data_IF_060683896316
#
_entry.id   IF_060683896316
#
_cell.length_a   1.000
_cell.length_b   1.000
_cell.length_c   1.000
_cell.angle_alpha   90.00
_cell.angle_beta   90.00
_cell.angle_gamma   90.00
#
_symmetry.space_group_name_H-M   'P 1'
#
loop_
_entity.id
_entity.type
_entity.pdbx_description
1 polymer ?
#
# COMPACT_ATOMS: atom_id res chain seq x y z
N UNK A 1 -5.33 31.79 -3.58
CA UNK A 1 -4.32 30.98 -2.75
C UNK A 1 -5.66 30.32 -1.58
N UNK A 2 -5.20 28.86 -1.62
CA UNK A 2 -5.83 28.39 -0.21
C UNK A 2 -4.98 28.71 1.33
N UNK A 3 -5.65 29.04 2.12
CA UNK A 3 -4.74 29.30 3.23
C UNK A 3 -4.27 28.28 3.89
N UNK A 4 -2.95 27.83 3.84
CA UNK A 4 -2.61 26.69 4.86
C UNK A 4 -2.95 26.56 6.32
N UNK A 5 -3.84 26.02 6.49
CA UNK A 5 -4.34 25.65 8.20
C UNK A 5 -2.95 24.66 8.86
N UNK A 6 -2.13 25.47 9.63
CA UNK A 6 -1.26 24.80 10.23
C UNK A 6 -2.45 23.97 11.57
N UNK A 7 -2.06 22.81 11.80
CA UNK A 7 -2.88 22.22 12.83
C UNK A 7 -1.42 21.59 13.26
N UNK A 8 -1.23 21.60 14.89
CA UNK A 8 -0.51 20.52 15.95
C UNK A 8 -1.05 19.08 16.23
N UNK A 9 -0.68 18.27 15.98
CA UNK A 9 -0.99 16.87 16.28
C UNK A 9 -0.50 16.65 17.71
N UNK A 10 -1.22 16.24 18.96
CA UNK A 10 -0.62 15.76 20.14
C UNK A 10 0.26 14.00 19.98
N UNK A 11 1.44 12.98 20.37
CA UNK A 11 1.23 12.01 19.93
C UNK A 11 2.31 11.64 21.01
N UNK A 12 2.11 10.22 20.98
CA UNK A 12 3.07 9.79 22.25
C UNK A 12 4.71 9.35 22.10
N UNK A 13 5.23 9.61 22.65
CA UNK A 13 6.50 9.63 22.74
C UNK A 13 7.40 8.45 21.46
N UNK A 14 6.92 7.33 21.74
CA UNK A 14 7.13 6.16 21.40
C UNK A 14 6.49 6.05 20.07
N UNK A 15 5.02 7.02 19.40
CA UNK A 15 4.93 6.75 18.32
C UNK A 15 5.87 8.03 17.25
N UNK A 16 6.38 9.00 17.91
CA UNK A 16 7.32 9.85 17.68
C UNK A 16 8.41 9.06 17.10
N UNK A 17 9.26 8.41 17.97
CA UNK A 17 10.45 7.83 17.54
C UNK A 17 10.06 7.01 16.74
N UNK A 18 8.98 6.28 16.19
CA UNK A 18 8.38 5.49 15.34
C UNK A 18 8.71 6.14 14.20
N UNK A 19 7.85 7.11 14.00
CA UNK A 19 8.17 8.12 13.14
C UNK A 19 9.44 8.51 12.20
N UNK A 20 10.71 8.88 13.73
CA UNK A 20 11.89 9.29 13.59
C UNK A 20 12.70 7.78 12.71
N UNK A 21 12.38 6.69 12.88
CA UNK A 21 13.14 5.87 12.35
C UNK A 21 12.16 5.83 10.73
N UNK A 22 11.38 5.64 10.85
CA UNK A 22 10.76 5.99 8.96
C UNK A 22 11.08 7.27 8.05
N UNK A 23 11.98 7.90 8.57
CA UNK A 23 12.49 8.70 7.76
C UNK A 23 13.63 8.35 6.71
N UNK A 24 13.43 8.56 5.53
CA UNK A 24 14.62 8.23 4.47
C UNK A 24 15.65 8.98 4.86
N UNK A 25 15.77 10.63 5.34
CA UNK A 25 16.87 11.33 5.69
C UNK A 25 16.67 12.24 6.92
N UNK A 26 17.47 12.33 7.70
CA UNK A 26 17.48 13.44 8.91
C UNK A 26 16.88 14.86 9.00
N UNK A 27 16.75 15.29 7.62
CA UNK A 27 15.54 16.90 7.22
C UNK A 27 14.51 15.89 6.80
N UNK A 28 13.87 15.01 6.56
CA UNK A 28 12.74 14.86 6.08
C UNK A 28 11.85 15.09 7.10
N UNK A 29 10.69 15.79 6.86
CA UNK A 29 9.52 16.18 7.74
C UNK A 29 8.35 15.35 8.41
N UNK A 30 7.97 15.39 8.99
CA UNK A 30 7.04 14.26 9.52
C UNK A 30 5.95 14.32 8.82
N UNK A 31 5.41 15.32 8.37
CA UNK A 31 4.29 15.64 7.26
C UNK A 31 4.06 14.84 6.20
N UNK A 32 5.46 14.99 5.57
CA UNK A 32 6.17 13.88 4.13
C UNK A 32 5.76 12.27 4.60
N UNK A 33 6.62 12.00 5.45
CA UNK A 33 6.80 10.43 6.67
C UNK A 33 4.97 10.00 6.22
N UNK A 34 3.91 10.77 7.52
CA UNK A 34 2.88 10.78 7.57
C UNK A 34 2.48 10.51 6.18
N UNK A 35 1.99 11.43 5.38
CA UNK A 35 1.34 11.25 3.87
C UNK A 35 1.94 10.16 3.09
N UNK A 36 3.14 9.41 2.91
CA UNK A 36 3.60 8.37 2.52
C UNK A 36 3.09 7.40 3.41
N UNK A 37 2.95 7.25 4.73
CA UNK A 37 2.42 5.80 5.34
C UNK A 37 0.92 6.04 5.35
N UNK A 38 0.20 7.10 4.78
CA UNK A 38 -1.28 7.10 4.60
C UNK A 38 -1.36 6.59 3.15
N UNK A 39 -0.52 7.24 1.93
CA UNK A 39 -0.89 6.43 1.01
C UNK A 39 -0.36 5.12 0.55
N UNK A 40 0.65 4.70 1.39
CA UNK A 40 0.71 2.93 1.72
C UNK A 40 0.06 2.65 2.45
N UNK A 41 -0.43 2.76 3.13
CA UNK A 41 -1.15 1.78 4.29
C UNK A 41 -2.46 1.64 3.58
N UNK A 42 -3.17 2.36 2.36
CA UNK A 42 -4.27 2.20 1.85
C UNK A 42 -3.81 1.02 0.87
N UNK A 43 -2.80 0.17 0.74
CA UNK A 43 -2.57 -1.14 -0.19
C UNK A 43 -1.85 -2.03 0.51
N UNK A 44 -2.77 -3.35 0.69
CA UNK A 44 -2.07 -4.50 1.14
C UNK A 44 -0.61 -5.01 -0.15
N UNK A 45 0.21 -5.35 0.66
CA UNK A 45 1.88 -5.60 0.43
C UNK A 45 1.53 -6.70 -0.67
N UNK A 46 2.24 -6.73 -1.92
CA UNK A 46 2.05 -8.01 -2.86
C UNK A 46 1.80 -9.54 -1.96
N UNK A 47 2.45 -9.41 -1.53
CA UNK A 47 2.51 -10.76 0.03
C UNK A 47 1.45 -10.71 0.43
N UNK A 48 0.72 -9.54 1.10
CA UNK A 48 -0.57 -9.81 1.75
C UNK A 48 -1.49 -9.69 1.06
N UNK A 49 -1.54 -9.37 -0.83
CA UNK A 49 -2.63 -9.36 -1.48
C UNK A 49 -2.43 -11.14 -2.28
N UNK A 50 -1.37 -11.48 -2.38
CA UNK A 50 -1.22 -13.34 -2.21
C UNK A 50 -2.29 -13.53 -1.37
N UNK A 51 -1.50 -13.58 -0.22
CA UNK A 51 -2.26 -14.46 0.82
C UNK A 51 -3.95 -14.55 0.97
N UNK A 52 -4.22 -12.95 0.94
CA UNK A 52 -5.85 -12.68 1.13
C UNK A 52 -6.58 -13.56 -0.19
N UNK A 53 -5.63 -13.71 -0.89
CA UNK A 53 -6.63 -14.25 -2.64
C UNK A 53 -6.43 -15.88 -2.71
N UNK A 54 -5.62 -16.22 -1.87
CA UNK A 54 -4.51 -17.46 -1.55
C UNK A 54 -6.73 -18.20 -0.79
N UNK A 55 -6.60 -17.22 0.17
CA UNK A 55 -8.19 -17.22 1.12
C UNK A 55 -9.00 -17.02 0.61
N UNK A 56 -9.69 -16.63 -0.64
CA UNK A 56 -10.67 -16.36 -1.01
C UNK A 56 -11.44 -17.81 -2.30
N UNK A 57 -12.55 -18.22 -1.43
CA UNK A 57 -13.26 -19.50 -2.10
C UNK A 57 -13.00 -19.28 -3.68
N UNK A 58 -11.90 -19.59 -4.80
CA UNK A 58 -12.38 -19.89 -5.83
C UNK A 58 -13.77 -20.72 -6.21
N UNK A 59 -14.79 -19.89 -7.05
CA UNK A 59 -15.93 -20.87 -7.50
C UNK A 59 -14.88 -22.21 -8.85
N UNK A 60 -14.02 -22.04 -9.07
CA UNK A 60 -13.57 -22.75 -9.83
C UNK A 60 -12.06 -22.67 -9.90
N UNK A 61 -11.57 -23.80 -9.54
CA UNK A 61 -9.96 -23.80 -9.74
C UNK A 61 -9.97 -24.38 -11.78
N UNK A 62 -8.58 -23.23 -11.87
CA UNK A 62 -8.53 -23.46 -13.09
C UNK A 62 -6.85 -24.23 -13.63
N UNK A 63 -6.61 -25.19 -13.99
CA UNK A 63 -5.88 -25.67 -14.69
C UNK A 63 -4.46 -24.63 -15.42
N UNK A 64 -3.58 -25.05 -15.29
CA UNK A 64 -1.94 -24.07 -15.80
C UNK A 64 -2.87 -24.04 -17.26
N UNK A 65 -3.43 -25.04 -18.14
CA UNK A 65 -3.54 -24.42 -19.78
C UNK A 65 -4.53 -24.09 -19.94
N UNK A 66 -5.43 -23.46 -18.47
CA UNK A 66 -7.00 -23.06 -18.64
C UNK A 66 -5.93 -21.51 -18.42
N UNK A 67 -5.24 -21.18 -17.11
CA UNK A 67 -5.02 -19.82 -17.27
C UNK A 67 -3.94 -19.24 -18.68
N UNK A 68 -3.10 -20.17 -19.25
CA UNK A 68 -2.08 -19.91 -20.20
C UNK A 68 -3.06 -19.39 -21.30
N UNK A 69 -4.36 -20.26 -21.85
CA UNK A 69 -5.17 -19.58 -22.53
C UNK A 69 -6.25 -18.40 -22.47
N UNK A 70 -6.00 -17.99 -20.82
CA UNK A 70 -6.76 -17.03 -20.43
C UNK A 70 -5.71 -15.75 -20.85
N UNK A 71 -4.43 -15.27 -20.37
CA UNK A 71 -3.91 -14.88 -20.75
C UNK A 71 -3.51 -14.28 -21.61
N UNK A 72 -3.08 -15.13 -22.87
CA UNK A 72 -2.85 -15.19 -24.02
C UNK A 72 -4.22 -14.26 -24.65
N UNK A 73 -5.43 -14.59 -24.37
CA UNK A 73 -6.72 -14.35 -24.82
C UNK A 73 -7.14 -12.50 -24.30
N UNK A 74 -6.42 -12.56 -23.32
CA UNK A 74 -6.68 -11.06 -22.50
C UNK A 74 -5.27 -9.68 -23.62
N UNK A 75 -4.04 -10.56 -23.80
CA UNK A 75 -3.12 -9.94 -24.66
C UNK A 75 -3.49 -9.01 -25.35
N UNK A 76 -3.50 -7.78 -25.21
CA UNK A 76 -3.81 -6.65 -26.51
C UNK A 76 -5.35 -6.06 -26.46
N UNK A 77 -6.05 -6.52 -26.01
CA UNK A 77 -7.58 -5.86 -25.10
C UNK A 77 -7.22 -4.76 -24.60
N UNK A 78 -6.92 -3.48 -25.02
CA UNK A 78 -7.46 -2.79 -23.66
C UNK A 78 -8.20 -1.43 -24.65
#
# INVERSE_FOLDING_TARGET
MKKMKLTSIQMHEDTKRALENRKLNSRESYESVVKRLIEYEDGPSMEEMFRICDKMPQKRKYTTNEVIKLSHSLRGKR
#
